data_IF_617873013451
#
_entry.id   IF_617873013451
#
_cell.length_a   1.000
_cell.length_b   1.000
_cell.length_c   1.000
_cell.angle_alpha   90.00
_cell.angle_beta   90.00
_cell.angle_gamma   90.00
#
_symmetry.space_group_name_H-M   'P 1'
#
loop_
_entity.id
_entity.type
_entity.pdbx_description
1 polymer ?
#
# COMPACT_ATOMS: atom_id res chain seq x y z
N UNK A 1 -27.14 3.78 -19.89
CA UNK A 1 -26.04 2.61 -20.34
C UNK A 1 -25.17 2.48 -19.34
N UNK A 2 -25.31 1.02 -19.37
CA UNK A 2 -23.69 0.32 -18.33
C UNK A 2 -22.30 0.48 -18.69
N UNK A 3 -22.05 1.52 -19.40
CA UNK A 3 -20.77 2.10 -19.81
C UNK A 3 -19.43 2.01 -18.68
N UNK A 4 -18.31 1.42 -18.86
CA UNK A 4 -17.23 2.06 -17.64
C UNK A 4 -17.06 3.20 -17.42
N UNK A 5 -16.52 3.65 -16.62
CA UNK A 5 -16.70 5.13 -16.43
C UNK A 5 -15.13 5.10 -16.55
N UNK A 6 -14.62 6.09 -17.21
CA UNK A 6 -13.37 6.00 -17.64
C UNK A 6 -12.35 6.47 -16.39
N UNK A 7 -13.13 7.04 -15.14
CA UNK A 7 -12.10 6.88 -13.69
C UNK A 7 -11.98 5.28 -13.47
N UNK A 8 -12.93 4.71 -13.69
CA UNK A 8 -12.64 3.36 -13.33
C UNK A 8 -11.77 2.49 -14.47
N UNK A 9 -11.18 2.73 -15.36
CA UNK A 9 -9.80 2.50 -15.92
C UNK A 9 -8.49 3.09 -15.72
N UNK A 10 -8.33 4.27 -15.15
CA UNK A 10 -7.75 4.53 -14.30
C UNK A 10 -7.21 4.59 -12.91
N UNK A 11 -8.11 4.02 -12.48
CA UNK A 11 -8.19 3.32 -11.09
C UNK A 11 -7.58 1.99 -11.30
N UNK A 12 -8.28 1.31 -12.13
CA UNK A 12 -7.53 0.01 -12.37
C UNK A 12 -5.84 -0.35 -12.82
N UNK A 13 -5.51 1.17 -13.47
CA UNK A 13 -4.42 1.23 -13.93
C UNK A 13 -3.29 1.28 -13.03
N UNK A 14 -4.02 2.38 -12.39
CA UNK A 14 -3.38 2.57 -10.92
C UNK A 14 -3.09 1.81 -10.00
N UNK A 15 -4.15 0.69 -9.88
CA UNK A 15 -4.02 -0.30 -8.48
C UNK A 15 -2.85 -1.65 -9.49
N UNK A 16 -2.82 -1.62 -10.35
CA UNK A 16 -1.83 -2.32 -11.05
C UNK A 16 -0.27 -1.59 -10.80
N UNK A 17 -0.08 -0.31 -11.25
CA UNK A 17 1.11 0.17 -10.81
C UNK A 17 1.52 -0.16 -9.13
N UNK A 18 0.49 0.10 -8.44
CA UNK A 18 0.90 0.02 -7.03
C UNK A 18 0.91 -1.12 -6.58
N UNK A 19 0.41 -2.06 -7.02
CA UNK A 19 0.83 -3.52 -6.96
C UNK A 19 2.35 -3.96 -7.29
N UNK A 20 2.70 -3.10 -8.59
CA UNK A 20 3.55 -3.46 -8.39
C UNK A 20 5.21 -2.63 -7.94
N UNK A 21 5.10 -1.50 -7.69
CA UNK A 21 5.35 -0.21 -7.02
C UNK A 21 5.82 -1.25 -5.11
N UNK A 22 4.69 -2.49 -5.04
CA UNK A 22 4.77 -2.80 -3.86
C UNK A 22 6.41 -3.61 -3.58
N UNK A 23 5.45 -4.80 -4.68
CA UNK A 23 7.05 -5.67 -5.17
C UNK A 23 7.74 -5.29 -5.12
N UNK A 24 8.13 -4.61 -6.16
CA UNK A 24 9.47 -3.86 -6.57
C UNK A 24 10.44 -3.14 -4.78
N UNK A 25 9.73 -2.63 -4.68
CA UNK A 25 10.05 -1.66 -2.88
C UNK A 25 10.48 -3.43 -2.06
N UNK A 26 9.86 -4.15 -2.00
CA UNK A 26 9.67 -5.04 -1.28
C UNK A 26 11.26 -5.84 -1.86
N UNK A 27 11.50 -6.13 -2.99
CA UNK A 27 12.64 -6.72 -3.54
C UNK A 27 13.86 -5.88 -3.28
N UNK A 28 13.46 -4.46 -3.61
CA UNK A 28 15.04 -3.63 -3.07
C UNK A 28 15.48 -3.14 -1.64
N UNK A 29 14.20 -3.40 -1.00
CA UNK A 29 14.48 -2.92 0.48
C UNK A 29 14.78 -4.04 1.09
N UNK A 30 14.84 -5.66 0.71
CA UNK A 30 15.41 -6.87 1.65
C UNK A 30 16.86 -6.94 0.72
N UNK A 31 17.48 -6.05 -0.12
CA UNK A 31 18.55 -6.33 -0.81
C UNK A 31 19.56 -5.08 -0.51
N UNK A 32 18.83 -4.10 0.12
CA UNK A 32 19.90 -2.98 0.87
C UNK A 32 19.23 -2.24 2.15
N UNK A 33 19.35 -0.90 2.58
CA UNK A 33 18.64 -0.28 3.18
C UNK A 33 17.48 0.56 3.04
N UNK A 34 16.45 -0.16 3.60
CA UNK A 34 14.56 0.32 3.63
C UNK A 34 14.85 1.74 4.22
N UNK A 35 15.60 2.32 4.91
CA UNK A 35 15.40 3.71 5.23
C UNK A 35 15.47 4.67 4.16
N UNK A 36 16.86 4.10 3.76
CA UNK A 36 17.42 5.10 2.47
C UNK A 36 16.68 5.10 1.14
N UNK A 37 16.00 3.69 0.97
CA UNK A 37 15.43 3.70 -0.52
C UNK A 37 14.18 3.98 0.12
N UNK A 38 13.53 4.49 1.15
CA UNK A 38 12.00 5.09 1.69
C UNK A 38 12.66 6.76 1.14
N UNK A 39 13.62 7.33 1.47
CA UNK A 39 13.89 8.70 1.37
C UNK A 39 13.84 9.21 0.12
N UNK A 40 14.76 7.86 -0.56
CA UNK A 40 15.01 8.13 -2.20
C UNK A 40 13.91 8.48 -3.28
N UNK A 41 12.81 7.30 -2.45
CA UNK A 41 11.78 7.29 -3.16
C UNK A 41 10.67 8.22 -3.14
N UNK A 42 10.52 9.07 -1.69
CA UNK A 42 10.09 10.29 -1.12
C UNK A 42 10.50 11.01 -2.05
N UNK A 43 12.16 11.45 -2.26
CA UNK A 43 12.48 12.55 -3.00
C UNK A 43 12.01 12.54 -4.61
N UNK A 44 12.01 11.19 -4.95
CA UNK A 44 11.80 11.38 -6.71
C UNK A 44 10.47 11.86 -6.86
N UNK A 45 9.18 10.87 -5.85
CA UNK A 45 8.23 11.00 -5.78
C UNK A 45 7.82 13.16 -5.69
N UNK A 46 8.22 13.65 -4.97
CA UNK A 46 8.29 15.29 -4.83
C UNK A 46 8.61 15.59 -5.95
N UNK A 47 9.61 15.54 -6.35
CA UNK A 47 10.53 16.02 -7.64
C UNK A 47 9.97 15.74 -8.98
N UNK A 48 8.96 14.41 -9.56
CA UNK A 48 8.39 14.11 -10.17
C UNK A 48 6.91 14.87 -9.70
N UNK A 49 6.59 14.92 -8.85
CA UNK A 49 5.04 15.63 -8.70
C UNK A 49 4.95 17.19 -8.69
N UNK A 50 6.27 17.94 -8.57
CA UNK A 50 6.81 19.21 -8.48
C UNK A 50 6.78 19.61 -9.98
N UNK A 51 7.92 18.83 -10.88
CA UNK A 51 7.70 18.85 -12.32
C UNK A 51 6.77 19.30 -13.11
N UNK A 52 5.89 17.92 -12.61
CA UNK A 52 4.30 17.93 -13.45
C UNK A 52 3.43 18.80 -13.09
N UNK A 53 3.42 19.53 -12.08
CA UNK A 53 2.38 20.95 -11.54
C UNK A 53 2.96 21.61 -12.29
N UNK A 54 3.84 21.78 -12.46
CA UNK A 54 4.74 23.24 -13.07
C UNK A 54 4.79 22.72 -14.28
N UNK A 55 4.62 21.55 -15.19
CA UNK A 55 4.48 21.50 -16.77
C UNK A 55 2.93 22.01 -17.17
N UNK A 56 2.10 21.15 -15.94
CA UNK A 56 0.90 21.59 -16.62
C UNK A 56 0.20 22.80 -16.18
N UNK A 57 0.93 23.55 -15.58
CA UNK A 57 0.34 25.15 -14.97
C UNK A 57 -0.67 25.02 -13.71
N UNK A 58 -0.49 23.89 -12.73
CA UNK A 58 -1.66 23.24 -12.12
C UNK A 58 -0.83 24.43 -10.66
N UNK A 59 0.46 24.41 -10.39
CA UNK A 59 0.77 25.15 -9.68
C UNK A 59 -0.16 26.37 -8.71
N UNK A 60 -0.75 25.86 -7.53
CA UNK A 60 -1.74 26.69 -6.49
C UNK A 60 -1.09 26.56 -5.39
N UNK A 61 -0.94 28.30 -4.56
CA UNK A 61 -0.52 27.69 -3.17
C UNK A 61 -1.99 27.74 -2.85
N UNK A 62 -1.95 27.21 -1.93
CA UNK A 62 -2.99 27.63 -0.72
C UNK A 62 -3.69 28.51 -0.09
N UNK A 63 -4.64 28.98 0.20
CA UNK A 63 -5.23 30.46 0.16
C UNK A 63 -5.06 30.72 1.89
N UNK A 64 -5.02 29.53 2.35
CA UNK A 64 -5.67 28.84 3.98
C UNK A 64 -5.00 28.84 4.97
N UNK A 65 -4.61 29.47 6.07
CA UNK A 65 -3.57 28.73 6.88
C UNK A 65 -4.04 27.53 7.64
N UNK A 66 -4.97 27.01 7.46
CA UNK A 66 -5.42 25.94 7.69
C UNK A 66 -5.62 24.85 6.95
N UNK A 67 -5.50 25.41 5.51
CA UNK A 67 -5.53 24.09 3.86
C UNK A 67 -3.71 24.19 4.42
N UNK A 68 -2.94 25.00 4.67
CA UNK A 68 -1.16 24.84 4.66
C UNK A 68 -1.24 23.71 5.94
N UNK A 69 -1.67 23.98 6.90
CA UNK A 69 -1.38 23.33 7.78
C UNK A 69 -2.16 21.95 7.54
N UNK A 70 -3.15 21.36 7.41
CA UNK A 70 -3.36 20.27 6.73
C UNK A 70 -2.44 19.54 5.82
N UNK A 71 -2.68 20.25 4.64
CA UNK A 71 -1.34 19.56 3.78
C UNK A 71 0.04 19.42 4.07
N UNK A 72 0.55 20.15 5.48
CA UNK A 72 1.60 20.08 6.49
C UNK A 72 1.95 18.79 6.79
N UNK A 73 0.80 18.61 7.25
CA UNK A 73 0.30 17.51 8.82
C UNK A 73 0.25 16.32 7.40
N UNK A 74 -0.36 16.30 6.31
CA UNK A 74 -0.24 14.87 5.38
C UNK A 74 0.82 14.43 4.80
N UNK A 75 1.21 15.56 4.16
CA UNK A 75 2.70 15.48 3.79
C UNK A 75 3.90 14.92 4.55
N UNK A 76 3.69 14.96 5.98
CA UNK A 76 4.60 14.56 6.99
C UNK A 76 4.45 13.42 7.60
N UNK A 77 3.14 13.38 8.11
CA UNK A 77 2.63 12.01 8.70
C UNK A 77 2.35 11.02 7.40
N UNK A 78 1.59 11.72 6.63
CA UNK A 78 1.36 9.99 5.79
C UNK A 78 1.75 9.75 4.98
N UNK A 79 2.76 10.93 4.25
CA UNK A 79 3.40 10.89 3.09
C UNK A 79 4.96 10.06 3.51
N UNK A 80 5.38 11.13 4.33
CA UNK A 80 7.06 11.16 4.54
C UNK A 80 7.11 9.79 5.42
N UNK A 81 6.53 9.91 6.05
CA UNK A 81 6.68 9.41 7.41
C UNK A 81 5.85 7.90 7.20
N UNK A 82 4.67 7.99 6.79
CA UNK A 82 4.06 6.50 6.53
C UNK A 82 4.61 5.74 5.23
N UNK A 83 5.05 6.21 4.16
CA UNK A 83 5.89 5.38 3.03
C UNK A 83 7.65 4.84 3.45
N UNK A 84 7.87 6.03 4.25
CA UNK A 84 8.73 5.48 4.72
C UNK A 84 9.35 4.31 5.83
N UNK A 85 8.57 4.43 6.51
CA UNK A 85 7.91 3.34 7.60
C UNK A 85 7.23 1.74 6.70
N UNK A 86 6.49 2.21 5.97
CA UNK A 86 5.96 1.13 5.15
C UNK A 86 7.65 0.34 3.91
N UNK A 87 8.44 1.33 3.45
CA UNK A 87 9.68 0.32 3.10
C UNK A 87 10.61 0.18 4.11
N UNK A 88 10.58 0.77 5.10
CA UNK A 88 11.39 -0.12 6.11
C UNK A 88 10.72 -2.00 6.34
N UNK A 89 9.74 -1.36 6.90
CA UNK A 89 8.56 -2.74 7.49
C UNK A 89 8.97 -3.95 6.29
N UNK A 90 8.90 -3.40 5.04
CA UNK A 90 9.08 -4.21 3.86
C UNK A 90 10.54 -5.32 3.67
N UNK A 91 11.33 -4.54 4.33
CA UNK A 91 12.62 -5.49 4.94
C UNK A 91 12.19 -7.25 5.53
N UNK A 92 11.34 -6.96 5.95
CA UNK A 92 11.20 -7.78 7.29
C UNK A 92 9.77 -8.55 6.92
N UNK A 93 9.06 -7.92 6.10
CA UNK A 93 7.66 -8.52 5.86
C UNK A 93 7.96 -9.41 4.11
N UNK A 94 7.30 -10.54 4.07
CA UNK A 94 6.97 -11.07 3.18
C UNK A 94 6.21 -10.30 2.02
N UNK A 95 5.86 -10.47 0.77
CA UNK A 95 5.57 -9.62 -0.44
C UNK A 95 4.47 -9.91 -0.51
N UNK A 96 3.83 -10.62 -0.19
CA UNK A 96 2.02 -11.52 0.12
C UNK A 96 1.61 -10.91 1.79
N UNK A 97 2.15 -10.10 2.97
CA UNK A 97 1.97 -9.78 3.59
C UNK A 97 1.87 -8.00 3.69
N UNK A 98 3.02 -7.81 2.80
CA UNK A 98 3.07 -6.46 2.60
C UNK A 98 1.52 -6.26 1.61
N UNK A 99 1.32 -7.04 0.64
CA UNK A 99 0.49 -6.92 0.18
C UNK A 99 -1.28 -6.86 0.96
N UNK A 100 -1.25 -7.91 1.68
CA UNK A 100 -2.55 -7.86 2.51
C UNK A 100 -2.16 -6.61 3.35
N UNK A 101 -1.47 -6.11 4.14
CA UNK A 101 -1.66 -4.69 4.56
C UNK A 101 -2.09 -4.16 4.20
N UNK A 102 -1.41 -3.70 3.00
CA UNK A 102 -1.76 -2.82 1.82
C UNK A 102 -3.23 -2.51 1.41
N UNK A 103 -3.88 -3.63 1.31
CA UNK A 103 -5.05 -3.38 0.60
C UNK A 103 -6.23 -3.23 1.91
N UNK A 104 -6.10 -3.27 3.15
CA UNK A 104 -6.65 -3.19 4.52
C UNK A 104 -7.35 -1.70 4.52
N UNK A 105 -6.19 -0.68 3.50
CA UNK A 105 -5.68 0.83 3.72
C UNK A 105 -7.72 0.74 3.17
N UNK A 106 -7.79 0.77 2.12
CA UNK A 106 -9.05 1.90 1.88
C UNK A 106 -10.31 0.81 2.39
N UNK A 107 -10.28 -0.34 3.32
CA UNK A 107 -11.31 -0.70 4.04
C UNK A 107 -11.37 0.30 5.39
N UNK A 108 -10.42 0.33 6.08
CA UNK A 108 -9.64 1.66 6.55
C UNK A 108 -10.54 2.82 6.53
N UNK A 109 -10.26 3.16 5.25
CA UNK A 109 -9.76 4.55 4.84
C UNK A 109 -11.55 4.87 4.93
N UNK A 110 -12.41 3.85 4.18
CA UNK A 110 -14.26 4.29 3.74
C UNK A 110 -15.01 4.20 5.29
N UNK A 111 -14.07 2.75 6.32
CA UNK A 111 -14.91 3.06 7.65
C UNK A 111 -14.85 4.53 8.81
N UNK A 112 -13.61 5.54 8.22
CA UNK A 112 -13.36 6.54 8.59
C UNK A 112 -14.26 7.73 7.98
N UNK A 113 -13.99 7.63 6.33
CA UNK A 113 -15.07 7.94 6.29
C UNK A 113 -16.46 7.98 6.37
N UNK A 114 -17.16 7.32 6.41
CA UNK A 114 -18.31 6.55 7.28
C UNK A 114 -18.44 7.66 8.53
N UNK A 115 -17.52 6.90 9.74
CA UNK A 115 -17.85 7.49 11.08
C UNK A 115 -17.41 8.89 10.95
N UNK A 116 -16.94 9.43 10.33
CA UNK A 116 -16.08 11.85 10.26
C UNK A 116 -16.72 11.89 9.63
N UNK A 117 -17.67 11.31 8.31
CA UNK A 117 -17.98 12.42 7.29
C UNK A 117 -19.27 12.11 7.35
N UNK A 118 -19.79 10.77 7.51
CA UNK A 118 -21.38 10.40 7.10
C UNK A 118 -21.79 9.76 6.14
N UNK A 119 -20.23 9.50 5.32
CA UNK A 119 -20.14 8.93 4.07
C UNK A 119 -20.66 7.52 3.96
N UNK A 120 -21.88 7.41 3.14
CA UNK A 120 -22.30 5.86 2.48
C UNK A 120 -21.89 5.75 1.65
N UNK A 121 -21.29 4.35 1.73
CA UNK A 121 -20.86 3.65 0.47
C UNK A 121 -22.03 3.08 -0.69
N UNK A 122 -22.72 3.15 -0.11
CA UNK A 122 -23.72 2.38 -0.65
C UNK A 122 -23.51 0.67 -1.02
N UNK A 123 -24.74 0.45 -1.73
CA UNK A 123 -24.63 -1.44 -1.71
C UNK A 123 -22.92 -1.45 -2.65
N UNK A 124 -22.89 -1.09 -3.46
CA UNK A 124 -21.79 -0.78 -4.30
C UNK A 124 -20.52 -0.57 -3.64
N UNK A 125 -20.21 -0.29 -2.48
CA UNK A 125 -19.08 -0.08 -2.08
C UNK A 125 -18.92 -0.72 -0.80
N UNK A 126 -20.07 -1.60 -0.36
CA UNK A 126 -20.24 -2.81 0.45
C UNK A 126 -19.67 -3.93 -0.18
N UNK A 127 -20.65 -3.94 -1.77
CA UNK A 127 -20.19 -5.36 -2.36
C UNK A 127 -18.65 -5.74 -2.41
N UNK A 128 -18.13 -4.44 -2.80
CA UNK A 128 -16.54 -4.05 -2.94
C UNK A 128 -15.70 -4.49 -1.96
N UNK A 129 -15.70 -3.96 -0.60
CA UNK A 129 -15.54 -3.81 0.51
C UNK A 129 -15.66 -5.66 1.06
N UNK A 130 -16.43 -6.35 0.68
CA UNK A 130 -16.51 -7.49 0.81
C UNK A 130 -15.71 -8.53 -0.11
N UNK A 131 -15.72 -8.06 -1.16
CA UNK A 131 -14.84 -9.04 -2.52
C UNK A 131 -13.09 -8.61 -1.87
N UNK A 132 -13.08 -7.38 -1.62
CA UNK A 132 -11.52 -7.29 -1.09
C UNK A 132 -11.07 -7.95 0.07
N UNK A 133 -12.17 -8.45 1.26
CA UNK A 133 -11.90 -9.12 2.53
C UNK A 133 -11.93 -10.71 1.71
N UNK A 134 -13.16 -10.89 0.44
CA UNK A 134 -13.11 -12.08 1.05
C UNK A 134 -11.68 -13.05 -0.32
N UNK A 135 -11.02 -12.07 -0.99
CA UNK A 135 -9.45 -12.09 -1.52
C UNK A 135 -8.79 -12.00 -0.32
N UNK A 136 -8.48 -11.30 0.27
CA UNK A 136 -6.94 -11.54 1.22
C UNK A 136 -7.54 -12.81 2.46
N UNK A 137 -8.62 -12.72 2.54
CA UNK A 137 -8.65 -14.27 3.06
C UNK A 137 -8.30 -15.29 2.50
N UNK A 138 -8.54 -15.31 1.12
CA UNK A 138 -8.63 -16.51 0.35
C UNK A 138 -6.94 -16.37 -0.08
N UNK A 139 -6.18 -15.37 -0.03
CA UNK A 139 -5.07 -15.31 0.18
C UNK A 139 -3.67 -15.97 0.88
N UNK A 140 -4.35 -15.93 2.48
CA UNK A 140 -3.83 -16.06 3.66
C UNK A 140 -3.66 -17.39 3.54
N UNK A 141 -5.47 -17.84 3.33
CA UNK A 141 -5.69 -19.49 3.78
C UNK A 141 -4.74 -20.34 2.49
N UNK A 142 -3.78 -19.93 1.51
CA UNK A 142 -3.49 -20.37 1.06
C UNK A 142 -1.63 -20.18 1.73
N UNK A 143 -1.35 -19.68 2.07
CA UNK A 143 -0.11 -19.42 3.23
C UNK A 143 -0.29 -20.55 4.09
N UNK A 144 -1.42 -20.61 4.73
CA UNK A 144 -0.79 -21.19 6.03
C UNK A 144 -0.86 -22.76 5.48
N UNK A 145 -1.03 -22.89 4.45
CA UNK A 145 -1.39 -24.18 3.37
C UNK A 145 0.10 -24.94 2.52
N UNK A 146 0.77 -23.82 2.95
CA UNK A 146 2.53 -24.01 2.64
C UNK A 146 3.57 -23.97 3.49
N UNK A 147 3.30 -24.10 4.68
CA UNK A 147 4.18 -23.82 6.04
C UNK A 147 4.28 -25.68 6.14
N UNK A 148 5.39 -26.32 5.62
CA UNK A 148 5.52 -27.70 6.33
C UNK A 148 5.76 -27.32 8.01
N UNK A 149 5.07 -28.13 8.98
CA UNK A 149 4.71 -28.60 10.03
C UNK A 149 6.25 -28.13 10.60
N UNK A 150 6.45 -27.76 11.99
CA UNK A 150 8.11 -27.82 12.53
C UNK A 150 8.18 -29.20 13.46
N UNK A 151 8.47 -30.63 11.96
CA UNK A 151 8.47 -31.43 13.00
C UNK A 151 8.89 -32.89 12.18
N UNK A 152 9.71 -32.01 10.41
CA UNK A 152 9.99 -33.29 10.07
C UNK A 152 11.32 -32.78 9.11
N UNK A 153 12.55 -33.17 10.09
CA UNK A 153 13.52 -32.60 9.48
C UNK A 153 14.84 -32.68 10.80
N UNK A 154 14.81 -33.55 11.80
CA UNK A 154 15.66 -34.58 12.71
C UNK A 154 15.55 -35.73 12.64
N UNK A 155 15.92 -36.29 11.70
CA UNK A 155 16.17 -37.88 12.26
C UNK A 155 17.53 -38.31 11.55
N UNK A 156 18.54 -38.43 12.35
CA UNK A 156 19.29 -39.43 12.28
C UNK A 156 20.89 -39.29 10.63
N UNK A 157 21.62 -38.62 11.52
CA UNK A 157 22.88 -39.28 10.79
C UNK A 157 24.01 -38.98 12.30
N UNK A 158 23.62 -39.52 13.57
CA UNK A 158 24.48 -40.20 14.57
C UNK A 158 25.03 -41.53 14.34
N UNK A 159 25.94 -42.09 14.26
CA UNK A 159 26.16 -43.74 14.42
C UNK A 159 27.00 -44.11 13.35
N UNK A 160 28.03 -44.16 12.89
CA UNK A 160 28.46 -45.50 12.08
C UNK A 160 29.78 -44.33 12.24
N UNK A 161 31.26 -45.26 13.14
CA UNK A 161 32.60 -45.24 12.55
C UNK A 161 33.03 -44.02 12.40
#
# INVERSE_FOLDING_TARGET
>A
GAGIHPGALWAMAAAFFYGLFIYLTGLLARRGDGLSLGIWQMGFMGLWNGCSALALGEWAMPSSPSTVTSLLALAFLCTAFGFTFQTVAQQYLSTEEAGFFSGLDPLFASVWGMVFRGENPGLSGSIGAFLVLAGMARARGREDGKIPGPGMGRNHESLGE
#
